data_IF_130685420978
#
_entry.id   IF_130685420978
#
_cell.length_a   1.000
_cell.length_b   1.000
_cell.length_c   1.000
_cell.angle_alpha   90.00
_cell.angle_beta   90.00
_cell.angle_gamma   90.00
#
_symmetry.space_group_name_H-M   'P 1'
#
loop_
_entity.id
_entity.type
_entity.pdbx_description
1 polymer ?
#
# COMPACT_ATOMS: atom_id res chain seq x y z
N UNK A 1 27.47 1.26 38.25
CA UNK A 1 26.06 1.11 39.19
C UNK A 1 24.20 0.90 38.30
N UNK A 2 24.82 1.65 37.37
CA UNK A 2 23.34 1.68 35.82
C UNK A 2 23.47 0.17 35.57
N UNK A 3 24.48 -0.19 34.69
CA UNK A 3 24.95 -1.29 34.29
C UNK A 3 24.65 -2.91 35.15
N UNK A 4 24.87 -2.38 36.19
CA UNK A 4 24.53 -3.59 37.34
C UNK A 4 23.17 -3.50 37.38
N UNK A 5 22.33 -2.55 38.08
CA UNK A 5 20.99 -2.71 37.99
C UNK A 5 20.04 -3.42 36.53
N UNK A 6 20.71 -2.78 35.23
CA UNK A 6 20.24 -3.05 34.36
C UNK A 6 20.21 -4.88 34.15
N UNK A 7 21.48 -5.25 34.37
CA UNK A 7 21.59 -6.89 34.34
C UNK A 7 20.76 -7.56 35.42
N UNK A 8 20.51 -6.95 37.04
CA UNK A 8 19.40 -7.25 37.53
C UNK A 8 17.66 -7.76 37.16
N UNK A 9 17.51 -6.54 36.43
CA UNK A 9 16.36 -6.46 35.52
C UNK A 9 16.23 -7.06 34.18
N UNK A 10 17.40 -7.78 33.67
CA UNK A 10 17.14 -8.54 32.72
C UNK A 10 16.89 -9.92 33.23
N UNK A 11 17.84 -10.35 34.33
CA UNK A 11 17.16 -11.29 35.22
C UNK A 11 15.47 -11.81 36.14
N UNK A 12 15.49 -10.80 36.28
CA UNK A 12 13.68 -10.38 36.35
C UNK A 12 13.00 -10.46 34.80
N UNK A 13 13.15 -10.27 34.11
CA UNK A 13 12.12 -10.13 32.83
C UNK A 13 12.94 -12.03 32.30
N UNK A 14 13.42 -12.99 32.87
CA UNK A 14 14.30 -14.43 32.92
C UNK A 14 12.95 -15.14 33.94
N UNK A 15 12.77 -14.75 34.74
CA UNK A 15 11.68 -15.29 35.49
C UNK A 15 10.24 -14.21 35.33
N UNK A 16 9.83 -13.92 34.84
CA UNK A 16 8.67 -13.46 34.82
C UNK A 16 7.76 -14.02 34.13
N UNK A 17 6.14 -14.15 35.02
CA UNK A 17 5.26 -14.74 34.21
C UNK A 17 4.81 -14.32 33.26
N UNK A 18 4.62 -14.58 31.81
CA UNK A 18 3.56 -14.21 30.65
C UNK A 18 2.90 -13.31 30.84
N UNK A 19 2.76 -11.89 29.97
CA UNK A 19 2.06 -10.63 30.27
C UNK A 19 0.19 -11.03 30.25
N UNK A 20 0.13 -10.44 31.30
CA UNK A 20 -1.37 -10.64 31.95
C UNK A 20 -2.76 -10.44 30.94
N UNK A 21 -1.87 -9.69 29.57
CA UNK A 21 -3.24 -8.94 28.51
C UNK A 21 -2.69 -10.08 27.41
N UNK A 22 -1.66 -11.54 27.87
CA UNK A 22 -1.59 -12.34 26.37
C UNK A 22 -3.16 -13.51 26.72
N UNK A 23 -3.64 -13.42 25.41
CA UNK A 23 -4.68 -14.96 25.52
C UNK A 23 -3.25 -15.91 24.94
N UNK A 24 -3.12 -16.94 25.58
CA UNK A 24 -1.92 -17.96 24.86
C UNK A 24 -2.78 -19.11 24.60
N UNK A 25 -2.43 -19.74 23.67
CA UNK A 25 -2.79 -20.77 23.07
C UNK A 25 -2.57 -22.21 24.07
N UNK A 26 -3.10 -23.41 23.09
CA UNK A 26 -2.64 -24.66 23.87
C UNK A 26 -2.17 -25.53 23.29
N UNK A 27 -1.30 -25.57 22.42
CA UNK A 27 -0.32 -25.80 21.67
C UNK A 27 0.71 -25.27 22.20
N UNK A 28 1.72 -26.77 22.10
CA UNK A 28 3.40 -26.46 22.87
C UNK A 28 3.81 -26.26 21.83
N UNK A 29 3.77 -27.20 20.91
CA UNK A 29 4.90 -27.06 19.54
C UNK A 29 5.11 -25.71 19.12
N UNK A 30 6.08 -25.02 19.27
CA UNK A 30 5.78 -23.38 18.24
C UNK A 30 5.77 -23.46 16.91
N UNK A 31 6.09 -24.55 16.18
CA UNK A 31 5.86 -25.46 14.74
C UNK A 31 4.49 -25.20 14.32
N UNK A 32 3.82 -25.56 15.31
CA UNK A 32 2.27 -25.32 14.73
C UNK A 32 1.19 -24.36 15.81
N UNK A 33 2.22 -23.63 16.25
CA UNK A 33 1.38 -22.65 17.10
C UNK A 33 1.92 -20.84 16.13
N UNK A 34 0.69 -20.18 16.59
CA UNK A 34 1.17 -18.50 16.07
C UNK A 34 0.56 -17.54 17.14
N UNK A 35 0.91 -16.71 16.88
CA UNK A 35 0.51 -14.86 17.67
C UNK A 35 0.54 -13.86 16.78
N UNK A 36 -0.87 -13.25 17.24
CA UNK A 36 -1.20 -12.20 16.70
C UNK A 36 -0.81 -10.53 17.32
N UNK A 37 -0.40 -10.48 17.28
CA UNK A 37 0.40 -8.75 17.95
C UNK A 37 -0.52 -7.88 17.45
N UNK A 38 -1.68 -7.60 17.62
CA UNK A 38 -3.11 -6.80 17.41
C UNK A 38 -3.06 -5.58 17.95
N UNK A 39 -3.33 -4.40 17.04
CA UNK A 39 -3.86 -3.04 17.37
C UNK A 39 -4.86 -3.01 18.38
N UNK A 40 -4.45 -2.36 19.67
CA UNK A 40 -5.70 -2.19 20.43
C UNK A 40 -6.40 -2.84 21.01
N UNK A 41 -6.97 -2.88 22.68
CA UNK A 41 -8.05 -3.98 22.99
C UNK A 41 -8.92 -4.15 22.73
N UNK A 42 -9.80 -3.47 21.86
CA UNK A 42 -10.99 -3.43 20.89
C UNK A 42 -10.64 -4.59 19.86
N UNK A 43 -9.76 -4.55 18.65
CA UNK A 43 -9.27 -5.58 18.42
C UNK A 43 -9.35 -6.66 18.25
N UNK A 44 -8.34 -6.50 19.85
CA UNK A 44 -7.72 -7.90 20.24
C UNK A 44 -8.83 -8.61 20.77
N UNK A 45 -9.86 -7.83 21.76
CA UNK A 45 -10.96 -8.48 22.13
C UNK A 45 -12.23 -9.47 21.42
N UNK A 46 -12.24 -8.60 20.35
CA UNK A 46 -12.57 -9.46 19.38
C UNK A 46 -12.16 -10.58 18.49
N UNK A 47 -10.40 -10.67 18.00
CA UNK A 47 -9.82 -11.88 18.15
C UNK A 47 -9.49 -12.98 19.10
N UNK A 48 -9.63 -12.37 20.22
CA UNK A 48 -9.29 -13.23 21.03
C UNK A 48 -10.72 -14.51 21.35
N UNK A 49 -12.17 -13.80 20.88
CA UNK A 49 -12.91 -14.15 20.08
C UNK A 49 -13.29 -15.03 19.79
N UNK A 50 -12.62 -14.58 18.49
CA UNK A 50 -13.00 -15.47 17.08
C UNK A 50 -11.77 -16.20 17.15
N UNK A 51 -10.57 -16.45 17.57
CA UNK A 51 -9.36 -17.02 17.24
C UNK A 51 -9.43 -18.71 17.35
N UNK A 52 -8.98 -19.36 16.74
CA UNK A 52 -8.82 -20.85 17.15
C UNK A 52 -8.00 -21.38 18.52
N UNK A 53 -8.23 -21.19 19.63
CA UNK A 53 -7.76 -21.71 21.03
C UNK A 53 -6.57 -22.95 20.93
N UNK A 54 -6.44 -23.47 20.30
CA UNK A 54 -5.79 -24.40 20.69
C UNK A 54 -4.54 -24.41 19.67
N UNK A 55 -4.30 -23.24 18.76
CA UNK A 55 -2.81 -22.94 18.23
C UNK A 55 -2.71 -21.89 18.06
N UNK A 56 -3.89 -20.45 17.87
CA UNK A 56 -3.66 -19.11 17.64
C UNK A 56 -3.48 -18.53 19.30
N UNK A 57 -2.71 -17.33 19.78
CA UNK A 57 -2.42 -16.73 20.31
C UNK A 57 -2.59 -15.37 20.37
N UNK A 58 -3.50 -14.51 21.54
CA UNK A 58 -3.21 -12.84 20.94
C UNK A 58 -2.61 -12.37 21.89
N UNK A 59 -1.69 -10.96 21.79
CA UNK A 59 -1.35 -10.16 22.30
C UNK A 59 -2.02 -8.75 21.79
N UNK A 60 -2.76 -8.00 22.55
CA UNK A 60 -3.19 -7.22 22.39
C UNK A 60 -1.86 -5.84 22.21
N UNK A 61 -2.02 -5.06 21.74
CA UNK A 61 -0.46 -3.54 22.29
C UNK A 61 -1.51 -2.88 22.31
N UNK A 62 -1.14 -1.54 23.07
CA UNK A 62 -1.75 -0.44 23.71
C UNK A 62 -0.78 0.68 23.03
N UNK A 63 -1.80 1.60 21.85
CA UNK A 63 -1.08 2.33 21.24
C UNK A 63 0.54 2.18 20.77
N UNK A 64 0.93 3.15 19.83
CA UNK A 64 2.04 3.72 19.65
C UNK A 64 3.01 2.76 20.24
N UNK A 65 3.84 2.10 19.60
CA UNK A 65 5.34 1.41 20.55
C UNK A 65 6.14 2.52 20.65
N UNK A 66 6.99 2.12 21.21
CA UNK A 66 8.53 2.97 21.07
C UNK A 66 9.13 3.06 20.44
N UNK A 67 9.53 4.18 19.21
CA UNK A 67 10.49 3.66 18.23
C UNK A 67 12.04 3.80 18.39
N UNK A 68 12.28 2.50 17.90
CA UNK A 68 13.72 2.36 18.75
C UNK A 68 14.77 2.32 17.97
N UNK A 69 14.38 2.77 17.18
CA UNK A 69 15.63 3.75 15.93
C UNK A 69 15.65 4.61 17.06
N UNK A 70 14.97 5.49 17.89
CA UNK A 70 15.65 6.97 17.72
C UNK A 70 15.53 7.00 19.54
N UNK A 71 15.27 5.51 20.33
CA UNK A 71 14.81 4.94 21.83
C UNK A 71 16.79 4.68 21.90
N UNK A 72 17.02 5.44 23.17
CA UNK A 72 18.58 4.83 24.20
C UNK A 72 17.48 3.10 24.66
N UNK A 73 18.62 1.88 24.54
CA UNK A 73 18.23 0.72 24.95
C UNK A 73 17.58 0.88 26.43
N UNK A 74 17.77 1.96 27.48
CA UNK A 74 17.42 1.43 28.57
C UNK A 74 16.01 2.36 28.54
N UNK A 75 15.29 2.90 27.56
CA UNK A 75 13.98 3.42 27.48
C UNK A 75 13.30 2.02 26.81
N UNK A 76 14.18 1.51 25.79
CA UNK A 76 13.01 0.09 25.25
C UNK A 76 12.86 -1.20 26.27
N UNK A 77 14.14 -1.23 27.09
CA UNK A 77 14.15 -2.42 27.77
C UNK A 77 12.77 -1.80 29.27
N UNK A 78 12.74 -0.65 29.54
CA UNK A 78 11.50 -0.26 30.29
C UNK A 78 9.96 0.18 29.29
N UNK A 79 10.05 0.12 28.26
CA UNK A 79 8.37 0.32 27.72
C UNK A 79 7.94 -1.20 28.07
N UNK A 80 6.73 -0.89 28.45
CA UNK A 80 5.97 -1.98 28.58
C UNK A 80 5.51 -2.77 27.64
N UNK A 81 4.98 -2.17 26.34
CA UNK A 81 4.80 -3.05 25.40
C UNK A 81 5.88 -3.92 24.57
N UNK A 82 7.15 -3.54 24.48
CA UNK A 82 8.19 -3.77 24.04
C UNK A 82 8.58 -5.14 24.67
N UNK A 83 8.23 -4.89 26.25
CA UNK A 83 8.51 -6.24 27.22
C UNK A 83 7.31 -7.33 27.22
N UNK A 84 6.60 -6.95 26.71
CA UNK A 84 4.93 -7.76 26.56
C UNK A 84 5.56 -8.61 25.52
N UNK A 85 5.97 -8.03 24.04
CA UNK A 85 6.33 -9.17 23.10
C UNK A 85 7.00 -9.69 23.24
N UNK A 86 8.22 -9.49 23.77
CA UNK A 86 9.85 -9.84 24.00
C UNK A 86 9.02 -10.96 25.35
N UNK A 87 8.54 -10.47 26.30
CA UNK A 87 8.46 -12.01 27.11
C UNK A 87 7.34 -13.07 26.68
N UNK A 88 6.25 -12.56 25.68
CA UNK A 88 5.05 -13.84 24.82
C UNK A 88 5.95 -14.40 24.10
N UNK A 89 7.16 -13.88 23.24
CA UNK A 89 7.68 -14.85 22.00
C UNK A 89 8.66 -15.79 22.94
N UNK A 90 9.15 -15.22 24.16
CA UNK A 90 9.77 -16.45 25.06
C UNK A 90 11.22 -16.43 24.74
N UNK A 91 11.81 -15.42 23.55
CA UNK A 91 12.99 -14.88 23.08
C UNK A 91 13.87 -13.97 23.56
N UNK A 92 15.47 -14.14 23.89
CA UNK A 92 15.75 -13.04 24.37
C UNK A 92 15.96 -12.18 23.35
N UNK A 93 16.40 -11.07 23.63
CA UNK A 93 16.73 -9.87 22.81
C UNK A 93 18.14 -9.46 22.23
N UNK A 94 18.55 -9.23 21.11
CA UNK A 94 19.81 -8.91 21.06
C UNK A 94 20.01 -7.46 21.70
N UNK A 95 20.73 -7.32 22.95
CA UNK A 95 21.40 -5.91 23.32
C UNK A 95 22.78 -5.28 22.64
N UNK A 96 22.59 -4.71 21.90
CA UNK A 96 24.41 -3.68 21.66
C UNK A 96 25.02 -3.47 22.96
N UNK A 97 24.59 -3.31 24.57
CA UNK A 97 25.17 -3.17 25.09
C UNK A 97 26.07 -3.80 25.30
N UNK A 98 25.95 -5.01 24.87
CA UNK A 98 27.17 -6.79 25.18
C UNK A 98 28.44 -6.13 24.40
N UNK A 99 28.16 -5.25 23.72
CA UNK A 99 29.09 -4.94 22.33
C UNK A 99 30.49 -3.87 22.98
N UNK A 100 30.10 -2.68 23.98
CA UNK A 100 30.55 -1.84 24.73
C UNK A 100 31.13 -1.92 26.23
N UNK A 101 31.11 -3.82 26.97
CA UNK A 101 31.92 -4.28 27.83
C UNK A 101 33.24 -4.15 27.64
N UNK A 102 33.56 -3.18 28.54
CA UNK A 102 35.23 -3.14 28.39
C UNK A 102 35.77 -4.42 28.54
N UNK A 103 36.88 -5.05 28.15
CA UNK A 103 37.88 -6.37 28.05
C UNK A 103 38.23 -5.66 29.96
N UNK A 104 38.16 -7.43 30.87
CA UNK A 104 38.65 -7.21 32.24
C UNK A 104 39.94 -6.92 32.06
N UNK A 105 40.54 -7.16 33.45
CA UNK A 105 41.99 -6.97 33.38
C UNK A 105 42.77 -8.07 33.40
N UNK A 106 41.86 -9.06 32.34
CA UNK A 106 43.12 -9.74 31.79
C UNK A 106 42.73 -10.16 30.44
N UNK A 107 41.95 -9.05 29.74
CA UNK A 107 41.71 -9.17 27.90
C UNK A 107 40.98 -9.90 28.07
N UNK A 108 40.39 -10.43 28.66
CA UNK A 108 39.16 -11.42 28.37
C UNK A 108 37.59 -10.17 28.04
N UNK A 109 37.74 -10.19 26.78
CA UNK A 109 35.89 -9.73 26.42
C UNK A 109 34.81 -10.88 27.29
N UNK A 110 34.56 -11.50 28.41
CA UNK A 110 33.45 -11.96 28.78
C UNK A 110 32.45 -12.07 27.47
N UNK A 111 32.82 -13.17 26.54
CA UNK A 111 31.94 -13.12 25.72
C UNK A 111 31.64 -14.13 25.97
N UNK A 112 31.01 -14.89 26.74
CA UNK A 112 29.62 -15.67 27.24
C UNK A 112 28.44 -14.80 27.64
N UNK A 113 28.16 -13.75 27.79
CA UNK A 113 27.13 -12.49 27.88
C UNK A 113 26.58 -11.95 26.93
N UNK A 114 27.19 -12.60 25.81
CA UNK A 114 26.29 -11.68 24.43
C UNK A 114 25.24 -12.67 23.94
N UNK A 115 24.02 -12.41 25.03
CA UNK A 115 22.54 -13.30 25.00
C UNK A 115 22.67 -13.28 23.05
N UNK A 116 23.22 -14.38 22.14
CA UNK A 116 22.64 -14.49 20.58
C UNK A 116 21.11 -14.87 20.85
N UNK A 117 20.87 -14.25 19.93
CA UNK A 117 19.29 -14.48 19.71
C UNK A 117 19.21 -15.81 19.55
N UNK A 118 17.89 -16.15 20.42
CA UNK A 118 17.86 -17.86 20.46
C UNK A 118 16.54 -17.68 19.72
N UNK A 119 16.80 -18.60 18.56
CA UNK A 119 15.48 -19.48 17.57
C UNK A 119 14.75 -20.39 18.54
N UNK A 120 15.27 -21.12 19.56
CA UNK A 120 14.64 -22.14 19.68
C UNK A 120 14.07 -22.28 20.88
N UNK A 121 14.55 -20.83 21.73
CA UNK A 121 13.58 -20.42 22.82
C UNK A 121 12.08 -20.18 22.05
N UNK A 122 11.72 -19.53 20.69
CA UNK A 122 10.41 -19.19 20.34
C UNK A 122 9.76 -19.82 20.54
N UNK A 123 8.46 -19.05 20.82
CA UNK A 123 6.90 -20.28 21.10
C UNK A 123 6.23 -20.04 20.55
N UNK A 124 5.68 -19.36 18.72
CA UNK A 124 5.59 -19.41 18.00
C UNK A 124 5.96 -19.18 16.33
N UNK A 125 5.88 -20.05 15.79
CA UNK A 125 6.90 -20.01 14.78
C UNK A 125 6.02 -19.01 13.64
N UNK A 126 4.67 -18.85 13.57
CA UNK A 126 4.38 -17.51 13.23
C UNK A 126 4.02 -16.20 14.09
N UNK A 127 4.78 -15.48 13.70
CA UNK A 127 3.87 -13.97 14.43
C UNK A 127 3.70 -13.05 13.64
N UNK A 128 2.57 -12.71 13.68
CA UNK A 128 1.48 -11.72 12.47
C UNK A 128 1.07 -10.34 13.51
N UNK A 129 1.79 -9.25 12.45
CA UNK A 129 1.30 -8.30 13.02
C UNK A 129 -0.27 -8.15 11.93
N UNK A 130 -1.08 -7.50 13.12
CA UNK A 130 -2.62 -7.02 12.56
C UNK A 130 -3.01 -5.77 13.30
N UNK A 131 -2.56 -4.80 12.21
CA UNK A 131 -3.47 -3.57 12.27
C UNK A 131 -4.18 -3.09 11.62
N UNK A 132 -4.85 -2.14 12.09
CA UNK A 132 -5.92 -1.49 11.54
C UNK A 132 -5.32 -1.01 9.80
N UNK A 133 -6.20 -0.62 8.89
CA UNK A 133 -6.33 -0.30 7.68
C UNK A 133 -5.89 1.32 7.62
N UNK A 134 -5.87 2.08 8.50
CA UNK A 134 -5.94 3.44 8.72
C UNK A 134 -3.84 4.25 8.61
N UNK A 135 -4.06 5.03 8.80
CA UNK A 135 -2.51 5.85 8.94
C UNK A 135 -1.78 5.81 10.47
N UNK A 136 -3.03 5.56 11.25
CA UNK A 136 -2.58 5.01 12.56
C UNK A 136 -1.61 3.63 12.56
N UNK A 137 -2.25 2.51 12.35
CA UNK A 137 -2.39 1.17 12.10
C UNK A 137 -1.06 1.33 11.14
N UNK A 138 -0.95 1.97 10.18
CA UNK A 138 0.61 1.77 9.10
C UNK A 138 1.52 2.15 10.16
N UNK A 139 1.28 3.50 10.49
CA UNK A 139 2.70 4.06 11.99
C UNK A 139 2.95 3.21 12.71
N UNK A 140 1.59 2.07 13.48
CA UNK A 140 2.16 1.24 14.64
C UNK A 140 2.63 -0.13 13.67
N UNK A 141 2.22 -0.66 12.76
CA UNK A 141 2.73 -1.59 11.90
C UNK A 141 4.36 -1.27 11.99
N UNK A 142 4.98 -0.03 11.18
CA UNK A 142 5.91 0.20 10.66
C UNK A 142 7.21 0.33 12.09
N UNK A 143 6.70 1.26 13.28
CA UNK A 143 7.14 1.13 14.62
C UNK A 143 7.80 -0.83 15.11
N UNK A 144 6.59 -1.45 14.99
CA UNK A 144 7.00 -2.75 15.40
C UNK A 144 7.92 -3.73 14.20
N UNK A 145 7.68 -3.07 13.00
CA UNK A 145 8.90 -3.76 11.67
C UNK A 145 10.38 -3.30 12.29
N UNK A 146 10.51 -2.15 12.78
CA UNK A 146 11.76 -1.21 13.36
C UNK A 146 12.13 -2.11 14.33
N UNK A 147 11.57 -2.50 15.02
CA UNK A 147 11.58 -3.31 16.61
C UNK A 147 11.92 -4.63 15.90
N UNK A 148 11.36 -5.80 15.14
CA UNK A 148 12.13 -6.62 15.36
C UNK A 148 12.97 -6.76 14.13
N UNK A 149 13.22 -5.65 12.87
CA UNK A 149 14.39 -5.69 12.10
C UNK A 149 15.48 -5.05 13.25
N UNK A 150 15.50 -4.29 14.32
CA UNK A 150 16.99 -3.42 14.70
C UNK A 150 17.26 -4.97 16.47
N UNK A 151 16.18 -5.34 16.36
CA UNK A 151 16.53 -6.42 17.58
C UNK A 151 16.09 -7.62 17.59
N UNK A 152 15.66 -8.26 16.79
CA UNK A 152 14.97 -9.92 16.15
C UNK A 152 15.06 -10.08 14.95
N UNK A 153 16.23 -9.71 14.39
CA UNK A 153 16.29 -9.70 12.82
C UNK A 153 16.48 -11.52 12.79
N UNK A 154 16.57 -12.23 13.12
CA UNK A 154 16.79 -13.55 13.18
C UNK A 154 15.64 -14.15 12.75
N UNK A 155 14.35 -13.51 13.45
CA UNK A 155 12.61 -13.71 12.77
C UNK A 155 12.76 -13.63 11.38
N UNK A 156 13.10 -12.75 11.06
CA UNK A 156 13.25 -12.21 9.79
C UNK A 156 13.63 -13.07 8.69
N UNK A 157 14.48 -13.47 8.68
CA UNK A 157 15.42 -14.11 8.03
C UNK A 157 14.77 -15.63 8.28
N UNK A 158 14.29 -15.87 9.51
CA UNK A 158 13.81 -17.31 9.84
C UNK A 158 12.50 -17.45 9.34
N UNK A 159 11.93 -16.46 8.51
CA UNK A 159 10.69 -16.36 8.13
C UNK A 159 9.09 -16.52 9.13
N UNK A 160 9.46 -16.15 10.22
CA UNK A 160 8.95 -16.29 11.40
C UNK A 160 7.81 -15.34 11.41
N UNK A 161 8.15 -14.05 10.56
CA UNK A 161 7.52 -12.45 10.82
C UNK A 161 6.25 -12.77 9.89
N UNK A 162 5.13 -12.21 9.89
CA UNK A 162 4.17 -11.77 8.91
C UNK A 162 3.42 -11.12 9.42
N UNK A 163 2.60 -10.41 8.25
CA UNK A 163 1.52 -8.83 8.08
C UNK A 163 -0.34 -9.70 7.59
N UNK A 164 -1.35 -9.48 8.16
CA UNK A 164 -2.30 -9.64 8.10
C UNK A 164 -2.33 -8.85 7.10
N UNK A 165 -3.86 -9.49 6.28
CA UNK A 165 -4.38 -8.72 5.00
C UNK A 165 -5.60 -8.50 5.44
N UNK A 166 -6.41 -7.52 6.12
CA UNK A 166 -7.92 -7.72 6.51
C UNK A 166 -8.65 -7.29 5.34
N UNK A 167 -9.29 -7.40 4.77
CA UNK A 167 -10.19 -6.84 3.89
C UNK A 167 -10.74 -5.44 4.28
N UNK A 168 -11.13 -4.43 3.26
CA UNK A 168 -10.90 -3.15 3.17
C UNK A 168 -12.46 -2.74 3.07
N UNK A 169 -12.75 -3.50 2.74
CA UNK A 169 -14.35 -3.34 2.33
C UNK A 169 -15.41 -4.56 2.11
N UNK A 170 -16.87 -4.60 2.48
CA UNK A 170 -17.65 -5.64 1.93
C UNK A 170 -18.69 -5.07 0.88
N UNK A 171 -18.59 -5.66 -0.31
CA UNK A 171 -19.91 -5.38 -0.62
C UNK A 171 -21.04 -6.59 -0.83
N UNK A 172 -22.28 -5.44 -1.15
CA UNK A 172 -23.68 -6.59 -1.35
C UNK A 172 -24.32 -6.11 -2.42
N UNK A 173 -25.51 -7.57 -2.78
CA UNK A 173 -26.30 -7.24 -3.79
C UNK A 173 -27.24 -7.92 -3.63
N UNK A 174 -28.28 -7.88 -2.71
CA UNK A 174 -29.20 -8.34 -2.34
C UNK A 174 -28.52 -9.45 -0.96
N UNK A 175 -28.80 -11.01 -1.62
CA UNK A 175 -28.02 -11.74 -0.53
C UNK A 175 -26.48 -11.72 -0.58
N UNK A 176 -26.05 -11.79 -1.67
CA UNK A 176 -24.63 -12.13 -2.12
C UNK A 176 -23.63 -11.16 -1.78
N UNK A 177 -22.49 -11.12 -0.09
CA UNK A 177 -21.78 -10.91 -0.05
C UNK A 177 -20.54 -10.84 -0.59
N UNK A 178 -19.62 -9.99 -0.65
CA UNK A 178 -18.17 -10.61 -0.66
C UNK A 178 -16.87 -9.24 0.14
N UNK A 179 -16.53 -10.01 0.38
CA UNK A 179 -15.04 -9.26 0.83
C UNK A 179 -14.03 -8.77 -0.20
N UNK A 180 -13.35 -7.55 0.12
CA UNK A 180 -12.41 -6.72 -1.13
C UNK A 180 -11.63 -6.11 -0.27
N UNK A 181 -10.49 -6.59 -0.61
CA UNK A 181 -9.19 -6.55 -0.69
C UNK A 181 -8.18 -5.30 -0.20
N UNK A 182 -8.75 -4.39 -1.95
CA UNK A 182 -8.33 -3.31 -2.30
C UNK A 182 -9.34 -2.30 -3.08
N UNK A 183 -8.91 -1.12 -3.62
CA UNK A 183 -9.56 0.01 -4.22
C UNK A 183 -10.27 -0.96 -5.32
N UNK A 184 -9.26 -1.79 -5.81
CA UNK A 184 -9.07 -2.31 -7.32
C UNK A 184 -9.94 -3.32 -7.57
N UNK A 185 -10.00 -4.20 -6.00
CA UNK A 185 -11.13 -5.28 -5.93
C UNK A 185 -12.88 -4.22 -5.78
N UNK A 186 -12.64 -3.09 -5.01
CA UNK A 186 -13.94 -2.66 -4.44
C UNK A 186 -14.44 -2.04 -6.06
N UNK A 187 -13.77 -1.33 -6.97
CA UNK A 187 -13.92 -0.95 -7.90
C UNK A 187 -14.40 -2.18 -9.44
N UNK A 188 -13.88 -3.06 -9.63
CA UNK A 188 -13.65 -4.18 -10.00
C UNK A 188 -15.07 -5.17 -9.74
N UNK A 189 -15.47 -5.12 -8.38
CA UNK A 189 -16.50 -5.84 -8.06
C UNK A 189 -17.66 -4.71 -8.61
N UNK A 190 -17.55 -3.53 -8.65
CA UNK A 190 -18.81 -2.92 -8.33
C UNK A 190 -19.27 -2.56 -10.33
N UNK A 191 -18.04 -2.49 -10.69
CA UNK A 191 -17.80 -3.04 -12.21
C UNK A 191 -19.03 -4.54 -13.09
N UNK A 192 -18.40 -5.16 -12.14
CA UNK A 192 -18.91 -6.80 -12.76
C UNK A 192 -20.71 -6.46 -12.26
N UNK A 193 -20.76 -6.01 -10.57
CA UNK A 193 -22.63 -5.85 -10.59
C UNK A 193 -22.77 -4.88 -11.45
N UNK A 194 -22.81 -3.88 -12.18
CA UNK A 194 -23.13 -2.80 -12.63
C UNK A 194 -23.36 -3.20 -14.35
N UNK A 195 -22.06 -3.79 -15.25
CA UNK A 195 -22.25 -3.78 -15.75
C UNK A 195 -22.00 -5.86 -16.67
N UNK A 196 -22.13 -6.30 -15.95
CA UNK A 196 -22.05 -7.92 -16.31
C UNK A 196 -23.33 -8.30 -17.64
N UNK A 197 -23.98 -7.36 -17.71
CA UNK A 197 -25.10 -7.52 -18.50
C UNK A 197 -24.69 -6.82 -19.71
N UNK A 198 -23.88 -5.89 -19.93
CA UNK A 198 -23.10 -5.37 -21.13
C UNK A 198 -21.87 -5.80 -21.89
N UNK A 199 -22.02 -5.47 -22.78
CA UNK A 199 -21.02 -5.41 -23.77
C UNK A 199 -21.02 -4.55 -24.53
N UNK A 200 -19.29 -3.63 -24.86
CA UNK A 200 -19.34 -3.25 -26.02
C UNK A 200 -18.39 -3.44 -26.47
N UNK A 201 -18.54 -3.08 -27.78
CA UNK A 201 -18.14 -3.14 -28.87
C UNK A 201 -17.77 -1.99 -30.22
N UNK A 202 -16.47 -2.74 -30.65
CA UNK A 202 -16.50 -1.54 -31.40
C UNK A 202 -16.56 -1.77 -32.95
N UNK A 203 -16.91 -0.35 -33.72
CA UNK A 203 -17.64 -1.02 -35.28
C UNK A 203 -16.54 -1.98 -35.97
N UNK A 204 -15.20 -1.42 -35.77
CA UNK A 204 -13.83 -2.58 -36.64
C UNK A 204 -14.09 -4.06 -35.93
N UNK A 205 -14.40 -4.39 -34.95
CA UNK A 205 -14.69 -5.59 -33.88
C UNK A 205 -13.32 -5.76 -33.16
N UNK A 206 -12.30 -4.85 -33.06
CA UNK A 206 -10.89 -4.90 -32.53
C UNK A 206 -11.12 -4.72 -31.05
N UNK A 207 -12.39 -4.46 -30.87
CA UNK A 207 -12.93 -4.23 -29.05
C UNK A 207 -13.82 -4.97 -28.49
N UNK A 208 -14.43 -5.69 -27.68
CA UNK A 208 -15.17 -6.90 -27.29
C UNK A 208 -14.96 -6.51 -26.00
N UNK A 209 -15.76 -5.85 -24.92
CA UNK A 209 -15.47 -5.62 -23.63
C UNK A 209 -16.76 -5.87 -22.69
N UNK A 210 -16.59 -6.87 -21.51
CA UNK A 210 -17.72 -6.80 -20.77
C UNK A 210 -17.18 -6.27 -19.02
N UNK A 211 -17.91 -6.46 -17.84
CA UNK A 211 -17.55 -6.35 -16.78
C UNK A 211 -16.79 -5.04 -16.80
N UNK A 212 -15.35 -5.54 -15.71
CA UNK A 212 -14.18 -5.06 -15.26
C UNK A 212 -13.64 -4.21 -16.72
N UNK A 213 -13.36 -4.71 -17.97
CA UNK A 213 -12.62 -4.01 -18.98
C UNK A 213 -13.80 -2.93 -19.69
N UNK A 214 -15.27 -2.90 -19.28
CA UNK A 214 -16.02 -1.73 -19.56
C UNK A 214 -15.50 -0.69 -18.27
N UNK A 215 -15.21 -0.61 -17.42
CA UNK A 215 -15.13 0.18 -16.08
C UNK A 215 -13.56 0.58 -16.82
N UNK A 216 -12.94 0.11 -17.45
CA UNK A 216 -11.02 0.66 -17.26
C UNK A 216 -11.38 1.29 -18.72
N UNK A 217 -12.12 0.99 -19.57
CA UNK A 217 -12.25 1.69 -20.72
C UNK A 217 -13.36 3.41 -20.37
N UNK A 218 -14.13 3.29 -19.33
CA UNK A 218 -15.03 4.79 -19.16
C UNK A 218 -13.93 5.13 -18.38
N UNK A 219 -13.44 4.76 -17.19
CA UNK A 219 -12.06 5.78 -16.17
C UNK A 219 -11.08 6.21 -17.46
N UNK A 220 -10.70 5.35 -18.01
CA UNK A 220 -9.36 5.75 -19.29
C UNK A 220 -10.18 7.25 -20.28
N UNK A 221 -11.07 6.82 -20.42
CA UNK A 221 -11.86 7.99 -21.40
C UNK A 221 -12.19 8.98 -20.44
N UNK A 222 -12.88 9.19 -19.30
CA UNK A 222 -12.97 10.09 -18.51
C UNK A 222 -11.57 10.77 -17.85
N UNK A 223 -10.54 9.84 -17.63
CA UNK A 223 -9.55 10.58 -17.18
C UNK A 223 -9.08 11.61 -18.56
N UNK A 224 -9.02 11.11 -19.50
CA UNK A 224 -8.62 11.76 -20.59
C UNK A 224 -9.21 13.23 -20.39
N UNK A 225 -11.03 13.07 -21.10
CA UNK A 225 -11.78 14.05 -20.59
C UNK A 225 -11.38 15.34 -19.60
N UNK A 226 -11.49 15.18 -18.48
CA UNK A 226 -10.70 16.18 -17.38
C UNK A 226 -9.52 16.49 -17.71
N UNK A 227 -8.46 15.71 -18.15
CA UNK A 227 -7.33 16.07 -18.31
C UNK A 227 -7.10 16.97 -19.22
N UNK A 228 -8.15 17.37 -20.64
CA UNK A 228 -8.26 17.68 -21.86
C UNK A 228 -9.25 19.39 -21.17
N UNK A 229 -10.16 19.32 -20.10
CA UNK A 229 -10.26 20.19 -19.62
C UNK A 229 -9.70 21.31 -18.72
N UNK A 230 -8.67 21.00 -17.73
CA UNK A 230 -7.54 20.99 -17.60
C UNK A 230 -6.31 22.00 -18.43
N UNK A 231 -6.48 21.68 -19.21
CA UNK A 231 -5.92 22.35 -20.39
C UNK A 231 -6.34 23.56 -20.77
N UNK A 232 -7.79 23.78 -21.00
CA UNK A 232 -8.35 24.87 -21.25
C UNK A 232 -8.36 25.90 -20.29
N UNK A 233 -8.71 25.33 -19.49
CA UNK A 233 -8.63 26.39 -17.97
C UNK A 233 -7.34 26.34 -17.49
N UNK A 234 -6.49 25.60 -17.32
CA UNK A 234 -5.28 26.54 -16.72
C UNK A 234 -3.95 26.57 -17.03
N UNK A 235 -4.03 26.22 -18.69
CA UNK A 235 -2.87 26.75 -19.76
C UNK A 235 -3.72 27.51 -20.72
N UNK A 236 -4.71 27.59 -20.75
CA UNK A 236 -5.44 28.29 -22.05
C UNK A 236 -4.93 27.55 -23.62
N UNK A 237 -5.04 26.32 -23.52
CA UNK A 237 -4.71 25.46 -24.92
C UNK A 237 -6.38 24.86 -25.18
N UNK A 238 -6.50 24.87 -25.99
CA UNK A 238 -7.64 24.24 -26.07
C UNK A 238 -7.49 22.77 -26.32
N UNK A 239 -7.99 21.59 -25.49
CA UNK A 239 -7.86 20.43 -25.53
C UNK A 239 -7.96 19.73 -26.67
N UNK A 240 -9.50 20.20 -27.09
CA UNK A 240 -9.93 19.64 -28.62
C UNK A 240 -8.68 19.68 -29.88
N UNK A 241 -8.03 20.78 -29.54
CA UNK A 241 -7.03 21.01 -30.88
C UNK A 241 -5.57 20.29 -30.31
N UNK A 242 -5.06 19.97 -29.17
CA UNK A 242 -4.44 19.10 -28.47
C UNK A 242 -4.45 17.74 -28.45
N UNK A 243 -5.78 17.36 -28.49
CA UNK A 243 -6.39 15.79 -28.85
C UNK A 243 -6.18 15.77 -30.18
N UNK A 244 -6.41 16.45 -31.16
CA UNK A 244 -6.09 16.18 -32.33
C UNK A 244 -4.76 16.39 -33.12
N UNK A 245 -3.97 16.64 -31.97
CA UNK A 245 -2.58 16.98 -32.91
C UNK A 245 -1.95 15.82 -32.05
N UNK A 246 -2.23 14.68 -30.76
CA UNK A 246 -2.71 13.52 -30.56
C UNK A 246 -2.71 12.25 -31.61
N UNK A 247 -3.79 12.45 -31.71
CA UNK A 247 -4.86 11.65 -33.25
C UNK A 247 -3.91 11.77 -34.42
N UNK A 248 -3.29 13.15 -34.30
CA UNK A 248 -2.84 12.36 -36.35
C UNK A 248 -1.49 12.43 -36.39
N UNK A 249 -0.99 12.44 -35.25
CA UNK A 249 1.00 12.00 -34.61
C UNK A 249 1.60 12.92 -34.75
N UNK A 250 0.83 14.13 -35.25
CA UNK A 250 1.77 15.57 -35.13
C UNK A 250 2.39 15.88 -34.41
N UNK A 251 1.85 15.88 -33.07
CA UNK A 251 2.12 16.04 -31.39
C UNK A 251 2.45 14.64 -30.73
N UNK A 252 3.37 13.50 -31.38
CA UNK A 252 3.28 12.26 -30.77
C UNK A 252 4.34 12.43 -30.12
N UNK A 253 4.41 11.53 -29.16
CA UNK A 253 5.08 11.20 -27.93
C UNK A 253 6.38 11.13 -28.16
N UNK A 254 7.13 10.71 -29.49
CA UNK A 254 8.52 10.79 -29.79
C UNK A 254 8.95 12.27 -29.93
N UNK A 255 8.29 12.87 -30.69
CA UNK A 255 8.50 14.77 -30.64
C UNK A 255 8.59 15.38 -29.49
N UNK A 256 7.33 14.82 -28.69
CA UNK A 256 7.49 15.56 -27.19
C UNK A 256 8.71 15.36 -26.27
N UNK A 257 8.91 14.11 -26.17
CA UNK A 257 10.21 12.95 -25.22
C UNK A 257 11.28 13.87 -25.89
N UNK A 258 11.59 13.72 -26.97
CA UNK A 258 13.47 13.86 -27.85
C UNK A 258 13.23 15.83 -27.88
N UNK A 259 11.97 16.62 -27.70
CA UNK A 259 12.15 18.27 -27.13
C UNK A 259 12.36 18.17 -25.56
N UNK A 260 12.16 17.17 -24.90
CA UNK A 260 12.51 17.22 -23.28
C UNK A 260 13.71 16.44 -22.59
N UNK A 261 13.66 15.45 -23.23
CA UNK A 261 14.88 14.58 -22.86
C UNK A 261 16.06 15.36 -23.51
N UNK A 262 16.03 16.04 -24.67
CA UNK A 262 17.58 16.10 -24.77
C UNK A 262 17.95 17.57 -23.94
N UNK A 263 17.67 18.04 -23.02
CA UNK A 263 18.03 19.35 -22.36
C UNK A 263 18.02 19.56 -20.93
N UNK A 264 18.65 19.67 -19.99
CA UNK A 264 18.18 20.78 -18.64
C UNK A 264 17.52 21.79 -19.53
N UNK A 265 16.46 21.95 -19.26
CA UNK A 265 15.40 22.84 -19.09
C UNK A 265 15.47 24.48 -18.46
N UNK A 266 16.47 25.01 -19.26
CA UNK A 266 16.89 26.57 -18.79
C UNK A 266 15.54 27.80 -19.08
N UNK A 267 16.01 28.47 -18.21
CA UNK A 267 14.45 29.34 -18.42
C UNK A 267 14.35 30.12 -19.62
N UNK A 268 15.69 29.98 -20.62
CA UNK A 268 15.51 30.48 -22.02
C UNK A 268 14.50 29.46 -22.85
N UNK A 269 14.57 28.34 -22.60
CA UNK A 269 13.62 27.64 -23.54
C UNK A 269 12.33 27.72 -23.37
N UNK A 270 11.60 28.58 -22.77
CA UNK A 270 10.17 28.80 -22.27
C UNK A 270 9.55 28.88 -23.48
N UNK A 271 9.62 29.58 -24.28
CA UNK A 271 9.03 30.11 -25.68
C UNK A 271 9.36 29.63 -26.60
N UNK A 272 10.20 28.14 -27.10
CA UNK A 272 10.36 27.57 -28.14
C UNK A 272 8.93 26.86 -28.00
N UNK A 273 8.97 27.07 -29.35
CA UNK A 273 7.72 26.13 -30.03
C UNK A 273 7.76 24.74 -30.46
N UNK A 274 6.63 23.84 -29.49
CA UNK A 274 7.12 22.65 -30.24
C UNK A 274 6.16 21.53 -31.17
N UNK A 275 5.12 22.77 -31.17
CA UNK A 275 3.85 22.13 -32.33
C UNK A 275 3.13 23.49 -32.49
N UNK A 276 2.78 23.58 -34.11
CA UNK A 276 2.01 24.77 -34.65
C UNK A 276 1.48 24.54 -35.61
N UNK A 277 -0.14 24.45 -35.27
CA UNK A 277 -1.47 24.32 -35.78
C UNK A 277 -2.36 24.87 -36.19
N UNK A 278 -4.05 24.89 -36.40
CA UNK A 278 -4.67 25.90 -36.50
C UNK A 278 -6.18 25.10 -35.83
N UNK A 279 -6.84 25.88 -34.75
CA UNK A 279 -8.30 25.68 -34.30
C UNK A 279 -9.11 25.02 -35.07
N UNK A 280 -10.20 24.81 -34.92
CA UNK A 280 -11.45 24.67 -35.30
C UNK A 280 -11.92 25.72 -36.75
N UNK A 281 -11.78 27.08 -35.52
CA UNK A 281 -12.05 28.62 -35.85
C UNK A 281 -10.91 28.59 -36.92
N UNK A 282 -9.70 28.72 -37.54
CA UNK A 282 -8.83 28.94 -38.18
C UNK A 282 -7.76 29.78 -37.75
N UNK A 283 -7.97 29.71 -36.01
CA UNK A 283 -6.89 30.89 -35.06
C UNK A 283 -5.46 29.60 -35.21
N UNK A 284 -4.65 30.55 -35.04
CA UNK A 284 -2.78 29.72 -35.17
C UNK A 284 -3.18 29.57 -33.62
N UNK A 285 -2.54 27.99 -33.44
CA UNK A 285 -2.41 27.46 -31.80
C UNK A 285 -1.00 26.88 -31.76
N UNK A 286 -0.22 27.73 -30.66
CA UNK A 286 1.24 27.26 -30.83
C UNK A 286 1.44 26.49 -29.15
N UNK A 287 1.87 25.48 -29.27
CA UNK A 287 2.40 24.33 -28.01
C UNK A 287 3.92 24.70 -27.64
N UNK A 288 3.89 25.41 -26.96
CA UNK A 288 5.82 25.94 -26.37
C UNK A 288 6.09 24.93 -25.52
N UNK A 289 7.62 24.63 -25.44
CA UNK A 289 7.90 23.78 -24.61
C UNK A 289 7.75 23.83 -22.96
N UNK A 290 7.81 25.49 -22.43
CA UNK A 290 6.70 25.91 -21.46
C UNK A 290 5.61 24.79 -20.77
N UNK A 291 4.90 25.20 -22.06
CA UNK A 291 3.39 24.67 -21.73
C UNK A 291 3.35 23.49 -21.84
N UNK A 292 4.47 22.62 -22.60
CA UNK A 292 4.48 21.15 -22.79
C UNK A 292 5.19 20.78 -21.61
N UNK A 293 6.16 21.26 -20.84
CA UNK A 293 6.68 20.75 -19.87
C UNK A 293 5.92 20.68 -18.49
N UNK A 294 4.80 21.39 -18.45
CA UNK A 294 4.03 21.61 -17.17
C UNK A 294 3.26 19.70 -16.87
N UNK A 295 2.96 20.64 -16.07
CA UNK A 295 2.35 18.66 -14.96
C UNK A 295 0.73 18.58 -15.70
N UNK A 296 0.05 19.38 -15.92
CA UNK A 296 -1.38 19.42 -16.87
C UNK A 296 -0.96 18.86 -18.02
N UNK A 297 0.19 19.00 -19.11
CA UNK A 297 0.45 18.72 -20.30
C UNK A 297 0.69 17.24 -20.21
N UNK A 298 1.78 16.87 -19.42
CA UNK A 298 2.39 15.94 -18.86
C UNK A 298 1.17 14.69 -18.46
N UNK A 299 0.32 14.97 -17.77
CA UNK A 299 -0.89 14.44 -17.44
C UNK A 299 -1.62 14.35 -18.66
N UNK A 300 -2.11 15.17 -19.37
CA UNK A 300 -3.14 14.78 -20.75
C UNK A 300 -2.23 13.69 -21.41
N UNK A 301 -1.39 14.04 -21.88
CA UNK A 301 -0.41 13.14 -22.72
C UNK A 301 -0.16 11.91 -22.45
N UNK A 302 -0.19 11.87 -20.58
CA UNK A 302 -0.22 10.11 -20.14
C UNK A 302 -1.92 9.74 -20.33
N UNK A 303 -2.77 10.58 -20.26
CA UNK A 303 -4.03 9.92 -20.16
C UNK A 303 -4.69 9.65 -22.08
N UNK A 304 -4.00 10.51 -23.00
CA UNK A 304 -4.28 9.91 -24.01
C UNK A 304 -3.65 8.58 -24.41
N UNK A 305 -2.08 8.00 -24.15
CA UNK A 305 -1.60 6.81 -24.67
C UNK A 305 -2.67 5.86 -23.73
N UNK A 306 -3.02 5.81 -22.60
CA UNK A 306 -4.65 5.19 -22.05
C UNK A 306 -5.13 4.78 -22.89
N UNK A 307 -5.80 5.68 -23.65
CA UNK A 307 -7.08 6.03 -23.90
C UNK A 307 -7.35 5.81 -25.80
N UNK A 308 -5.87 5.91 -26.00
CA UNK A 308 -5.65 5.75 -27.57
C UNK A 308 -6.14 4.64 -28.34
N UNK A 309 -6.09 3.31 -27.99
CA UNK A 309 -6.75 2.26 -28.04
C UNK A 309 -7.89 2.81 -28.37
N UNK A 310 -8.66 3.18 -27.04
CA UNK A 310 -10.25 3.18 -27.28
C UNK A 310 -10.44 4.42 -28.56
N UNK A 311 -9.94 5.37 -28.69
CA UNK A 311 -9.86 6.23 -29.70
C UNK A 311 -10.54 6.03 -30.94
N UNK A 312 -9.25 5.19 -31.38
CA UNK A 312 -8.52 4.87 -32.72
C UNK A 312 -9.92 3.59 -33.21
N UNK A 313 -10.93 3.06 -31.47
CA UNK A 313 -10.91 1.71 -32.46
C UNK A 313 -12.96 2.16 -32.50
N UNK A 314 -13.49 3.50 -31.87
CA UNK A 314 -14.98 4.07 -32.26
C UNK A 314 -15.12 4.00 -33.63
N UNK A 315 -16.59 4.46 -33.71
CA UNK A 315 -17.67 4.43 -33.12
C UNK A 315 -17.89 2.96 -32.05
N UNK A 316 -18.59 3.15 -31.00
CA UNK A 316 -19.03 2.32 -30.14
C UNK A 316 -20.49 1.46 -30.24
N UNK A 317 -20.71 0.43 -30.27
CA UNK A 317 -22.32 -0.48 -29.95
C UNK A 317 -22.11 -0.92 -28.31
N UNK A 318 -23.57 -0.96 -27.78
CA UNK A 318 -23.41 -1.77 -26.79
C UNK A 318 -24.96 -2.41 -27.38
N UNK A 319 -23.96 -3.91 -26.35
CA UNK A 319 -25.31 -5.29 -26.50
C UNK A 319 -25.82 -5.36 -24.79
N UNK A 320 -26.88 -5.75 -24.45
CA UNK A 320 -27.47 -5.75 -22.91
C UNK A 320 -28.17 -7.46 -23.57
N UNK A 321 -27.27 -7.99 -22.56
CA UNK A 321 -28.07 -9.76 -22.97
C UNK A 321 -27.85 -10.23 -24.35
N UNK A 322 -26.53 -9.98 -25.16
CA UNK A 322 -26.90 -10.35 -26.48
C UNK A 322 -27.83 -10.06 -27.38
N UNK A 323 -28.57 -8.40 -26.52
CA UNK A 323 -29.01 -7.90 -28.05
C UNK A 323 -28.84 -6.38 -28.09
N UNK A 324 -28.36 -6.17 -29.53
CA UNK A 324 -28.02 -4.52 -29.85
C UNK A 324 -28.74 -3.45 -29.19
N UNK A 325 -28.48 -2.67 -28.31
CA UNK A 325 -29.40 -1.76 -27.52
C UNK A 325 -29.01 0.03 -27.80
N UNK A 326 -27.86 0.22 -28.36
CA UNK A 326 -27.54 1.39 -29.05
C UNK A 326 -26.16 1.23 -29.53
N UNK A 327 -25.95 2.04 -31.20
CA UNK A 327 -24.97 2.04 -32.04
C UNK A 327 -24.11 3.26 -32.43
N UNK A 328 -23.33 3.55 -32.88
CA UNK A 328 -23.03 4.51 -33.37
C UNK A 328 -22.43 5.70 -32.32
N UNK A 329 -21.93 5.08 -31.03
CA UNK A 329 -21.67 5.84 -29.84
C UNK A 329 -20.26 6.55 -30.03
N UNK A 330 -19.63 7.72 -30.11
CA UNK A 330 -18.68 8.94 -29.82
C UNK A 330 -18.28 8.09 -28.30
N UNK A 331 -16.57 8.41 -28.39
CA UNK A 331 -15.83 7.98 -27.17
C UNK A 331 -16.71 9.00 -26.14
N UNK A 332 -16.88 10.09 -26.27
CA UNK A 332 -17.32 11.33 -25.18
C UNK A 332 -19.11 10.91 -24.51
N UNK A 333 -19.83 10.19 -25.69
CA UNK A 333 -20.74 9.84 -25.18
C UNK A 333 -21.19 8.39 -24.25
N UNK A 334 -20.57 7.81 -24.66
CA UNK A 334 -19.70 6.68 -24.32
C UNK A 334 -20.35 6.34 -22.90
N UNK A 335 -19.52 7.13 -22.12
CA UNK A 335 -20.02 6.93 -20.30
C UNK A 335 -21.67 7.01 -20.58
N UNK A 336 -22.35 7.84 -20.44
CA UNK A 336 -23.65 8.26 -20.71
C UNK A 336 -24.42 6.85 -21.02
N UNK A 337 -24.11 6.66 -22.24
CA UNK A 337 -24.98 5.33 -22.77
C UNK A 337 -24.89 4.02 -21.94
N UNK A 338 -23.46 4.30 -21.24
CA UNK A 338 -23.59 2.63 -21.00
C UNK A 338 -23.96 2.91 -19.18
N UNK A 339 -24.11 4.20 -18.69
CA UNK A 339 -24.99 4.39 -17.57
C UNK A 339 -26.59 4.22 -17.97
N UNK A 340 -26.84 4.88 -19.23
CA UNK A 340 -28.32 4.71 -19.45
C UNK A 340 -28.77 2.77 -19.51
N UNK A 341 -27.88 2.01 -19.33
CA UNK A 341 -28.20 0.64 -19.65
C UNK A 341 -27.39 -0.30 -18.45
N UNK A 342 -26.66 0.68 -17.51
CA UNK A 342 -26.37 -0.06 -16.38
C UNK A 342 -27.43 -0.91 -15.72
N UNK A 343 -27.18 -2.07 -14.78
CA UNK A 343 -27.74 -2.39 -14.00
C UNK A 343 -27.92 -1.31 -12.42
N UNK A 344 -29.09 -1.17 -12.59
CA UNK A 344 -29.34 0.19 -11.21
C UNK A 344 -29.73 -0.58 -10.06
N UNK A 345 -29.46 -2.04 -9.86
CA UNK A 345 -29.86 -2.55 -8.23
C UNK A 345 -28.90 -1.87 -7.58
N UNK A 346 -29.70 -2.29 -6.38
CA UNK A 346 -29.17 -1.77 -4.80
C UNK A 346 -27.97 -2.35 -5.00
N UNK A 347 -26.60 -1.56 -4.89
CA UNK A 347 -25.28 -1.98 -4.35
C UNK A 347 -25.10 -1.57 -3.01
N UNK A 348 -24.61 -2.21 -2.21
CA UNK A 348 -24.22 -1.65 -0.99
C UNK A 348 -22.60 -1.60 -0.49
N UNK A 349 -22.16 -1.07 0.12
CA UNK A 349 -20.42 -1.08 0.17
C UNK A 349 -20.11 -0.53 1.39
N UNK A 350 -19.88 -1.19 2.40
CA UNK A 350 -19.07 -1.28 3.81
C UNK A 350 -17.96 -0.88 3.93
N UNK A 351 -17.18 0.05 4.36
CA UNK A 351 -15.85 0.73 4.95
C UNK A 351 -15.04 0.16 5.88
N UNK A 352 -14.29 -0.67 6.29
CA UNK A 352 -14.13 -0.87 7.72
C UNK A 352 -12.33 0.09 7.79
N UNK A 353 -12.56 0.34 8.35
CA UNK A 353 -11.67 1.15 9.01
C UNK A 353 -10.33 0.61 9.77
N UNK A 354 -11.07 0.10 10.79
CA UNK A 354 -10.19 -0.65 12.27
C UNK A 354 -10.55 -2.17 12.26
N UNK A 355 -10.07 -2.71 12.34
CA UNK A 355 -10.66 -4.20 13.26
C UNK A 355 -11.34 -4.53 13.80
N UNK A 356 -11.55 -3.47 15.14
CA UNK A 356 -12.60 -2.96 15.78
C UNK A 356 -13.87 -3.14 15.59
N UNK A 357 -14.19 -2.98 14.06
CA UNK A 357 -15.53 -2.82 13.38
C UNK A 357 -15.69 -3.76 12.57
N UNK A 358 -15.15 -5.16 13.24
CA UNK A 358 -15.47 -6.30 12.71
C UNK A 358 -15.24 -7.52 13.94
N UNK A 359 -16.80 -8.05 14.19
CA UNK A 359 -17.46 -8.60 14.89
C UNK A 359 -16.10 -10.36 15.08
N UNK A 360 -16.31 -11.07 15.92
CA UNK A 360 -15.36 -12.45 16.06
C UNK A 360 -14.99 -12.88 14.76
N UNK A 361 -16.49 -13.70 14.46
CA UNK A 361 -16.96 -14.23 12.83
C UNK A 361 -16.47 -13.70 11.67
N UNK A 362 -16.46 -12.41 11.59
CA UNK A 362 -15.73 -11.68 10.52
C UNK A 362 -13.99 -11.58 10.27
N UNK A 363 -13.50 -11.37 12.03
CA UNK A 363 -12.40 -11.35 11.80
C UNK A 363 -11.83 -12.89 11.42
N UNK A 364 -12.60 -13.97 12.06
CA UNK A 364 -12.15 -15.13 12.02
C UNK A 364 -12.32 -15.32 10.28
N UNK A 365 -13.15 -15.53 9.70
CA UNK A 365 -13.47 -15.88 8.17
C UNK A 365 -12.41 -15.47 7.46
N UNK A 366 -12.26 -13.81 7.90
CA UNK A 366 -11.24 -12.95 6.59
C UNK A 366 -10.32 -13.04 6.76
N UNK A 367 -9.27 -12.67 8.33
CA UNK A 367 -7.83 -12.49 8.37
C UNK A 367 -7.38 -13.71 9.02
N UNK A 368 -7.90 -14.30 10.48
CA UNK A 368 -7.17 -15.53 11.08
C UNK A 368 -7.35 -17.09 10.69
N UNK A 369 -8.49 -17.09 10.08
CA UNK A 369 -8.88 -18.87 9.30
C UNK A 369 -7.33 -19.08 8.29
N UNK A 370 -6.36 -20.08 8.82
CA UNK A 370 -5.36 -20.41 8.14
C UNK A 370 -5.59 -21.06 6.53
N UNK A 371 -7.43 -21.35 5.96
CA UNK A 371 -7.55 -21.78 4.71
C UNK A 371 -7.86 -20.56 4.00
N UNK A 372 -8.48 -19.90 4.73
CA UNK A 372 -9.33 -18.30 4.05
C UNK A 372 -8.04 -16.94 3.81
N UNK A 373 -7.72 -17.05 4.65
CA UNK A 373 -6.89 -15.80 5.30
C UNK A 373 -5.56 -15.79 4.39
N UNK A 374 -5.04 -14.27 4.20
CA UNK A 374 -3.70 -13.30 3.57
C UNK A 374 -3.14 -13.35 4.21
N UNK A 375 -1.53 -13.78 4.80
CA UNK A 375 -0.77 -13.26 5.31
C UNK A 375 0.64 -13.18 4.19
N UNK A 376 1.06 -11.78 4.71
CA UNK A 376 2.36 -11.26 3.78
C UNK A 376 3.71 -11.36 4.56
N UNK A 377 4.48 -12.70 4.17
CA UNK A 377 5.74 -12.58 4.82
C UNK A 377 6.70 -11.55 4.74
N UNK A 378 7.21 -11.37 5.89
CA UNK A 378 8.29 -9.98 5.89
C UNK A 378 9.55 -10.81 5.23
N UNK A 379 10.27 -9.91 4.63
CA UNK A 379 11.75 -10.57 4.21
C UNK A 379 12.64 -9.49 4.56
N UNK A 380 14.10 -9.63 4.44
CA UNK A 380 14.78 -8.61 5.04
C UNK A 380 15.79 -8.73 3.32
N UNK A 381 15.51 -9.65 2.43
CA UNK A 381 16.07 -9.36 1.31
C UNK A 381 16.49 -8.22 0.41
N UNK A 382 17.96 -7.75 0.17
CA UNK A 382 18.39 -6.64 -0.53
C UNK A 382 17.07 -6.85 -1.94
N UNK A 383 16.51 -5.52 -1.74
CA UNK A 383 15.62 -5.03 -3.09
C UNK A 383 16.27 -5.02 -3.80
N UNK A 384 16.94 -5.69 -4.47
CA UNK A 384 17.57 -5.70 -5.95
C UNK A 384 16.75 -4.84 -7.09
N UNK A 385 15.22 -4.11 -6.73
CA UNK A 385 14.36 -4.10 -7.59
C UNK A 385 13.17 -3.26 -7.33
N UNK A 386 13.22 -2.75 -6.11
CA UNK A 386 12.03 -2.11 -5.23
C UNK A 386 12.70 -0.73 -4.53
N UNK A 387 13.25 0.42 -5.30
CA UNK A 387 13.06 1.48 -5.10
C UNK A 387 14.89 2.25 -5.57
N UNK A 388 14.84 3.18 -6.26
CA UNK A 388 15.59 3.89 -6.86
C UNK A 388 16.39 4.62 -5.29
N UNK A 389 16.09 4.97 -4.60
CA UNK A 389 16.16 5.82 -3.15
C UNK A 389 16.51 4.90 -2.00
N UNK A 390 16.81 3.85 -1.43
CA UNK A 390 16.56 2.99 -0.54
C UNK A 390 17.43 2.11 -1.21
N UNK A 391 19.04 1.65 -0.85
CA UNK A 391 19.57 0.73 -1.64
C UNK A 391 19.45 -1.01 -0.30
N UNK A 392 19.21 -0.54 0.71
CA UNK A 392 19.22 -1.49 1.29
C UNK A 392 17.82 -1.39 2.73
N UNK A 393 17.14 -2.36 3.25
CA UNK A 393 16.61 -2.19 4.42
C UNK A 393 16.72 -1.41 5.81
N UNK A 394 18.48 -1.35 5.61
CA UNK A 394 19.31 -1.11 6.89
C UNK A 394 18.89 1.25 6.76
N UNK A 395 19.07 1.38 5.33
CA UNK A 395 18.73 2.53 4.81
C UNK A 395 17.28 3.20 5.06
N UNK A 396 16.53 2.32 4.51
CA UNK A 396 15.01 2.64 4.41
C UNK A 396 14.79 3.08 6.02
N UNK A 397 15.03 2.08 6.85
CA UNK A 397 14.76 2.26 8.71
C UNK A 397 15.42 3.39 8.72
N UNK A 398 16.88 3.96 8.53
CA UNK A 398 17.79 4.74 9.19
C UNK A 398 17.33 6.18 8.87
N UNK A 399 16.74 6.26 7.37
CA UNK A 399 15.88 7.56 6.81
C UNK A 399 15.03 7.83 7.79
N UNK A 400 13.65 6.67 7.10
CA UNK A 400 12.52 7.28 7.76
C UNK A 400 11.83 7.35 9.30
N UNK A 401 12.75 6.25 10.24
CA UNK A 401 12.46 5.86 11.38
C UNK A 401 13.43 6.89 12.40
N UNK A 402 14.91 7.22 11.77
CA UNK A 402 15.84 7.94 12.68
C UNK A 402 15.39 9.37 13.12
N UNK A 403 16.54 10.01 13.59
CA UNK A 403 16.75 11.38 14.24
C UNK A 403 16.66 12.21 12.94
N UNK A 404 17.54 11.99 11.32
CA UNK A 404 17.74 13.34 10.89
C UNK A 404 16.71 13.40 9.90
N UNK A 405 15.98 14.95 9.61
CA UNK A 405 15.53 15.39 9.51
C UNK A 405 15.58 15.68 8.00
N UNK A 406 16.32 15.71 7.43
CA UNK A 406 16.76 16.09 5.82
C UNK A 406 16.71 15.41 5.14
N UNK A 407 17.04 14.08 5.22
CA UNK A 407 17.14 12.79 4.53
C UNK A 407 15.67 12.59 4.33
N UNK A 408 15.14 12.55 5.28
CA UNK A 408 13.23 11.92 5.31
C UNK A 408 13.01 13.19 4.63
N UNK A 409 12.94 14.08 4.68
CA UNK A 409 12.17 15.24 4.36
C UNK A 409 12.91 15.24 2.02
N UNK A 410 13.84 15.08 1.91
CA UNK A 410 13.83 14.96 0.67
C UNK A 410 13.53 13.68 -0.36
N UNK A 411 13.50 12.40 0.39
CA UNK A 411 12.17 11.52 0.47
C UNK A 411 10.82 11.28 0.39
N UNK A 412 10.08 12.13 1.33
CA UNK A 412 8.86 12.87 1.18
C UNK A 412 8.67 13.98 -0.34
N UNK A 413 9.70 14.67 -0.78
CA UNK A 413 9.28 15.82 -1.37
C UNK A 413 9.37 15.22 -2.87
N UNK A 414 10.60 14.06 -2.94
CA UNK A 414 11.04 13.18 -4.52
C UNK A 414 9.58 12.10 -4.36
N UNK A 415 9.11 11.64 -3.60
CA UNK A 415 7.97 10.40 -3.78
C UNK A 415 6.29 11.32 -3.41
N UNK A 416 6.41 12.45 -3.40
CA UNK A 416 5.04 13.14 -2.65
C UNK A 416 3.85 12.55 -3.92
N UNK A 417 4.05 12.97 -4.64
CA UNK A 417 3.32 12.63 -6.38
C UNK A 417 2.54 11.19 -5.99
N UNK A 418 3.34 9.94 -5.44
CA UNK A 418 3.15 8.72 -5.22
C UNK A 418 2.16 8.31 -4.59
N UNK A 419 2.07 9.54 -3.04
CA UNK A 419 1.57 9.21 -2.33
C UNK A 419 0.11 8.89 -2.45
N UNK A 420 -0.83 7.65 -2.14
CA UNK A 420 -1.83 7.53 -2.65
C UNK A 420 -3.12 7.35 -1.38
N UNK A 421 -3.25 7.44 -0.38
CA UNK A 421 -3.70 8.09 1.17
C UNK A 421 -3.05 9.13 1.43
N UNK A 422 -3.61 10.41 1.23
CA UNK A 422 -3.20 10.78 2.40
C UNK A 422 -4.55 11.08 3.41
N UNK A 423 -4.43 11.21 4.44
CA UNK A 423 -5.35 11.30 5.55
C UNK A 423 -5.19 13.10 5.61
N UNK A 424 -6.30 13.54 5.50
CA UNK A 424 -6.30 14.90 5.18
C UNK A 424 -7.43 15.40 5.85
#
# INVERSE_FOLDING_TARGET
RKAREMVQRKNAMEGGSLPGKLADCQERDPAGSEIFLVEGESAGGSAKMGRDRKFQAILPLKGKILNVEKAREDQMVSHEEIRHIITALGTKFHSRIAYLAEPDENGDTNGDNVSEFDLESLRYHKVIIMTDADVDGSHIRTLILTFFYRHMRPLIEGGYLYIAQPPLYKGSKGRNEEWLYSEDDKDNWVAQQRFSNLRILSKNGAMDLVGAGVQKLLKSMQTLETSLEDLDEKLGLSGDVVLQGFISGELSQASVDEVLEGRQLSFMDEGRVIWNTQSPTGEPVEITLGQASTPQFQRTLSAYREAESALQNGPYAIERQGNPVEDGIGWRQLGEAVERHADKGSLNIQRYKGLGEMNPDQLWETTMDPQTRTLLRVTAEEAAQADDYFKTPDEAFSVLMGDSVAPRREFIQTYARQVANLDI
#
